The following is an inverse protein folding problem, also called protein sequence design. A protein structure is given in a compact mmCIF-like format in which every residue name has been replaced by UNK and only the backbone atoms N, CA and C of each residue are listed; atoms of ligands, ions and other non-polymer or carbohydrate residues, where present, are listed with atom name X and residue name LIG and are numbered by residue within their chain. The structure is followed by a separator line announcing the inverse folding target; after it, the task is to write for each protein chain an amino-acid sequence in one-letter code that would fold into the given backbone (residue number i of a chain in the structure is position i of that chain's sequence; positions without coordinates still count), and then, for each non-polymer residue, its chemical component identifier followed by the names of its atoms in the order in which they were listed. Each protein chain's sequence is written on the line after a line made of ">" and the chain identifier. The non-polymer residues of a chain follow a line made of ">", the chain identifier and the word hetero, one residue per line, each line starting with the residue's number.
data_IF_021829035281
#
_entry.id   IF_021829035281
#
_cell.length_a   1.000
_cell.length_b   1.000
_cell.length_c   1.000
_cell.angle_alpha   90.00
_cell.angle_beta   90.00
_cell.angle_gamma   90.00
#
_symmetry.space_group_name_H-M   'P 1'
#
loop_
_entity.id
_entity.type
_entity.pdbx_description
1 polymer ?
#
# COMPACT_ATOMS: atom_id res chain seq x y z
N UNK A 1 -9.98 6.63 14.84
CA UNK A 1 -9.85 6.56 13.98
C UNK A 1 -8.05 5.89 13.85
N UNK A 2 -7.86 5.32 12.43
CA UNK A 2 -6.83 4.55 11.92
C UNK A 2 -5.81 4.16 12.59
N UNK A 3 -6.75 3.12 13.88
CA UNK A 3 -5.65 2.95 14.99
C UNK A 3 -4.74 1.65 14.64
N UNK A 4 -4.92 1.17 13.81
CA UNK A 4 -3.79 0.01 12.98
C UNK A 4 -2.15 0.66 12.66
N UNK A 5 -2.40 2.17 12.36
CA UNK A 5 -1.36 2.57 12.25
C UNK A 5 -0.39 3.18 13.84
N UNK A 6 -0.84 3.24 15.09
CA UNK A 6 -0.59 3.60 15.79
C UNK A 6 0.10 2.37 16.62
N UNK A 7 1.26 3.00 17.20
CA UNK A 7 2.02 1.74 17.93
C UNK A 7 1.22 1.48 19.08
N UNK A 8 1.27 0.24 19.39
CA UNK A 8 0.91 -0.10 20.84
C UNK A 8 0.71 0.81 22.28
N UNK A 9 2.23 1.07 22.76
CA UNK A 9 2.45 2.25 23.67
C UNK A 9 1.47 3.70 23.20
N UNK A 10 1.47 3.87 21.77
CA UNK A 10 1.03 4.96 21.80
C UNK A 10 -0.83 4.76 21.82
N UNK A 11 -1.35 4.00 21.02
CA UNK A 11 -2.62 3.44 21.56
C UNK A 11 -3.31 3.77 23.30
N UNK A 12 -1.80 3.10 24.01
CA UNK A 12 -2.36 2.92 25.50
C UNK A 12 -2.48 4.84 26.14
N UNK A 13 -1.65 5.46 25.76
CA UNK A 13 -1.77 6.88 26.18
C UNK A 13 -3.58 7.46 26.48
N UNK A 14 -4.32 7.41 26.07
CA UNK A 14 -5.74 7.95 25.64
C UNK A 14 -6.47 6.82 26.72
N UNK A 15 -6.17 5.30 27.08
CA UNK A 15 -6.68 4.70 27.51
C UNK A 15 -6.18 4.70 29.35
N UNK A 16 -4.86 4.60 29.28
CA UNK A 16 -4.15 4.90 30.81
C UNK A 16 -5.05 7.02 31.49
N UNK A 17 -5.38 7.41 30.22
CA UNK A 17 -5.88 8.40 30.79
C UNK A 17 -7.57 8.59 31.43
N UNK A 18 -7.95 7.54 31.55
CA UNK A 18 -9.28 7.07 32.39
C UNK A 18 -10.29 7.08 31.30
N UNK A 19 -10.16 6.59 30.11
CA UNK A 19 -11.25 5.80 29.35
C UNK A 19 -11.91 4.94 29.71
N UNK A 20 -13.69 5.24 30.40
CA UNK A 20 -14.17 4.13 30.22
C UNK A 20 -14.73 3.23 29.26
N UNK A 21 -14.63 3.60 28.23
CA UNK A 21 -14.99 2.86 26.70
C UNK A 21 -13.72 3.72 25.71
N UNK A 22 -13.51 2.06 24.79
CA UNK A 22 -12.24 2.59 23.95
C UNK A 22 -13.40 2.44 22.76
N UNK A 23 -13.08 2.68 21.80
CA UNK A 23 -13.29 2.21 20.37
C UNK A 23 -12.56 2.50 19.51
N UNK A 24 -11.64 1.20 18.72
CA UNK A 24 -10.82 1.49 17.72
C UNK A 24 -11.52 1.05 16.29
N UNK A 25 -11.33 2.36 15.60
CA UNK A 25 -11.70 1.82 14.00
C UNK A 25 -9.84 1.83 13.62
N UNK A 26 -10.19 1.09 11.98
CA UNK A 26 -8.84 0.65 11.57
C UNK A 26 -9.26 -0.46 10.85
N UNK A 27 -7.69 -0.65 9.73
CA UNK A 27 -8.05 -1.37 8.78
C UNK A 27 -7.13 -2.62 9.04
N UNK A 28 -6.55 -3.78 9.45
CA UNK A 28 -5.52 -4.62 9.59
C UNK A 28 -4.66 -4.83 8.29
N UNK A 29 -5.59 -4.31 7.19
CA UNK A 29 -5.19 -5.14 6.04
C UNK A 29 -4.91 -3.99 4.88
N UNK A 30 -4.85 -2.96 5.44
CA UNK A 30 -4.05 -1.33 5.70
C UNK A 30 -2.77 -1.46 6.09
N UNK A 31 -2.03 0.09 5.74
CA UNK A 31 -0.53 0.00 6.87
C UNK A 31 -0.64 0.26 8.25
N UNK A 32 0.09 -0.25 8.61
CA UNK A 32 0.18 -0.46 9.96
C UNK A 32 1.29 0.58 10.83
N UNK A 33 1.54 0.43 11.80
CA UNK A 33 2.71 1.41 12.41
C UNK A 33 3.98 1.52 11.89
N UNK A 34 4.89 2.67 11.57
CA UNK A 34 5.52 2.95 11.02
C UNK A 34 6.82 3.26 11.89
N UNK A 35 7.73 2.16 11.89
CA UNK A 35 8.86 1.94 13.02
C UNK A 35 10.19 1.77 12.10
N UNK A 36 10.94 2.83 11.99
CA UNK A 36 12.23 3.31 11.63
C UNK A 36 13.28 2.29 11.96
N UNK A 37 13.22 1.86 13.14
CA UNK A 37 14.35 0.65 13.79
C UNK A 37 13.85 -0.49 13.62
N UNK A 38 14.79 -1.23 13.03
CA UNK A 38 14.29 -2.39 12.54
C UNK A 38 14.95 -3.29 13.42
N UNK A 39 15.48 -3.43 14.73
CA UNK A 39 15.30 -3.95 15.76
C UNK A 39 14.14 -3.88 16.22
N UNK A 40 13.43 -2.65 16.52
CA UNK A 40 12.19 -2.14 17.69
C UNK A 40 11.13 -2.98 16.50
N UNK A 41 11.28 -2.90 15.37
CA UNK A 41 10.55 -3.63 14.56
C UNK A 41 9.94 -5.15 14.94
N UNK A 42 11.24 -5.66 14.58
CA UNK A 42 11.28 -7.32 14.60
C UNK A 42 11.00 -7.78 16.59
N UNK A 43 11.35 -6.49 17.56
CA UNK A 43 10.62 -6.70 18.67
C UNK A 43 9.22 -6.61 18.97
N UNK A 44 8.43 -6.61 17.91
CA UNK A 44 6.97 -6.24 17.74
C UNK A 44 6.37 -5.03 17.97
N UNK A 45 7.43 -3.85 18.03
CA UNK A 45 6.88 -2.47 18.36
C UNK A 45 5.89 -1.86 16.77
N UNK A 46 6.47 -2.80 15.67
CA UNK A 46 5.35 -2.64 14.56
C UNK A 46 4.37 -3.30 14.19
N UNK A 47 3.52 -3.92 15.44
CA UNK A 47 2.04 -4.95 15.96
C UNK A 47 1.53 -3.70 16.81
N UNK A 48 0.47 -3.15 15.80
CA UNK A 48 -0.63 -2.57 16.66
C UNK A 48 -1.65 -3.26 17.47
N UNK A 49 -2.26 -2.46 18.35
CA UNK A 49 -2.71 -2.88 19.78
C UNK A 49 -4.08 -3.19 18.86
N UNK A 50 -4.74 -2.43 17.93
CA UNK A 50 -5.69 -3.48 17.03
C UNK A 50 -5.51 -4.75 16.63
N UNK A 51 -4.68 -5.23 15.73
CA UNK A 51 -3.82 -6.41 15.48
C UNK A 51 -3.76 -7.68 16.49
N UNK A 52 -2.90 -6.84 17.75
CA UNK A 52 -2.92 -7.84 18.89
C UNK A 52 -3.97 -8.29 19.37
N UNK A 53 -5.23 -7.45 19.57
CA UNK A 53 -6.65 -7.70 20.00
C UNK A 53 -7.05 -8.99 18.78
N UNK A 54 -6.91 -8.54 17.78
CA UNK A 54 -7.62 -9.84 16.21
C UNK A 54 -6.68 -11.22 16.48
N UNK A 55 -5.37 -11.01 17.13
CA UNK A 55 -4.92 -12.33 17.34
C UNK A 55 -5.49 -12.84 18.25
N UNK A 56 -5.67 -12.10 19.75
CA UNK A 56 -5.95 -12.99 20.19
C UNK A 56 -7.43 -13.08 20.18
N UNK A 57 -8.19 -13.32 19.75
CA UNK A 57 -9.55 -14.10 19.39
C UNK A 57 -10.56 -12.99 19.29
N UNK A 58 -10.10 -11.64 19.60
CA UNK A 58 -11.15 -10.58 19.77
C UNK A 58 -11.43 -9.81 18.25
N UNK A 59 -12.85 -10.34 18.12
CA UNK A 59 -13.61 -10.70 16.65
C UNK A 59 -13.96 -9.13 16.63
N UNK A 60 -13.54 -8.28 15.39
CA UNK A 60 -13.81 -7.00 15.02
C UNK A 60 -15.43 -7.29 14.20
N UNK A 61 -16.29 -5.73 14.38
CA UNK A 61 -16.78 -5.06 13.51
C UNK A 61 -16.63 -5.04 12.00
N UNK A 62 -17.05 -5.87 11.08
CA UNK A 62 -16.44 -5.51 9.80
C UNK A 62 -17.69 -4.90 9.45
N UNK A 63 -17.02 -3.50 7.96
CA UNK A 63 -17.54 -2.83 7.83
C UNK A 63 -17.51 -3.49 5.82
N UNK A 64 -18.45 -3.81 5.36
CA UNK A 64 -18.48 -4.79 4.23
C UNK A 64 -18.76 -3.63 2.97
N UNK A 65 -19.22 -2.89 3.44
CA UNK A 65 -19.97 -1.96 1.99
C UNK A 65 -18.96 -0.93 1.99
N UNK A 66 -18.41 -0.66 0.14
CA UNK A 66 -17.43 0.12 -0.22
C UNK A 66 -18.29 1.60 -0.80
N UNK A 67 -17.57 2.73 -0.32
CA UNK A 67 -18.67 4.00 -1.34
C UNK A 67 -17.60 4.82 -2.19
N UNK A 68 -16.36 4.61 -2.42
CA UNK A 68 -15.48 4.94 -2.80
C UNK A 68 -15.40 4.84 -4.57
N UNK A 69 -14.71 3.40 -4.45
CA UNK A 69 -14.69 2.83 -5.84
C UNK A 69 -15.44 2.61 -6.84
N UNK A 70 -15.18 2.54 -7.97
CA UNK A 70 -16.24 2.10 -9.18
C UNK A 70 -15.58 0.62 -9.10
N UNK A 71 -17.09 0.01 -9.20
CA UNK A 71 -17.03 -1.86 -9.11
C UNK A 71 -16.00 -2.71 -9.44
N UNK A 72 -15.43 -2.57 -10.39
CA UNK A 72 -14.54 -3.45 -10.77
C UNK A 72 -13.07 -2.70 -10.00
N UNK A 73 -13.07 -2.08 -9.20
CA UNK A 73 -11.83 -1.14 -9.28
C UNK A 73 -11.62 -2.59 -8.38
N UNK A 74 -13.33 -2.23 -7.22
CA UNK A 74 -13.30 -2.97 -6.16
C UNK A 74 -12.92 -4.38 -5.43
N UNK A 75 -13.18 -5.28 -7.11
CA UNK A 75 -13.62 -6.30 -7.40
C UNK A 75 -11.93 -7.43 -6.83
N UNK A 76 -10.52 -6.95 -7.34
CA UNK A 76 -8.92 -7.41 -7.11
C UNK A 76 -9.23 -7.45 -5.36
N UNK A 77 -9.31 -5.73 -5.07
CA UNK A 77 -9.31 -5.65 -3.60
C UNK A 77 -9.91 -6.45 -2.53
N UNK A 78 -11.17 -6.86 -2.56
CA UNK A 78 -12.08 -7.61 -2.29
C UNK A 78 -11.78 -8.92 -1.92
N UNK A 79 -11.46 -9.39 -3.45
CA UNK A 79 -10.67 -10.90 -3.61
C UNK A 79 -9.76 -11.29 -2.33
N UNK A 80 -8.50 -10.60 -2.90
CA UNK A 80 -7.55 -10.49 -2.69
C UNK A 80 -7.13 -10.40 -1.11
N UNK A 81 -8.02 -9.28 -0.27
CA UNK A 81 -7.34 -8.75 1.00
C UNK A 81 -8.57 -8.52 1.86
N UNK A 82 -10.14 -8.97 1.42
CA UNK A 82 -10.95 -9.32 2.12
C UNK A 82 -12.13 -10.21 2.07
N UNK A 83 -11.61 -11.66 1.42
CA UNK A 83 -11.99 -12.42 1.58
C UNK A 83 -13.02 -12.82 0.48
N UNK A 84 -13.45 -11.69 -0.48
CA UNK A 84 -14.19 -11.51 -1.28
C UNK A 84 -15.97 -11.08 -0.71
N UNK A 85 -15.50 -10.29 0.29
CA UNK A 85 -16.46 -10.16 1.39
C UNK A 85 -17.30 -8.45 1.06
N UNK A 86 -16.47 -7.72 0.33
CA UNK A 86 -16.22 -6.45 0.24
C UNK A 86 -17.66 -6.36 -0.95
N UNK A 87 -18.88 -5.39 -0.74
CA UNK A 87 -19.97 -5.04 -1.25
C UNK A 87 -19.93 -3.68 -2.01
N UNK A 88 -20.40 -3.32 -3.01
CA UNK A 88 -20.56 -2.18 -3.59
C UNK A 88 -21.78 -1.38 -2.92
N UNK A 89 -21.35 -0.39 -2.20
CA UNK A 89 -22.24 0.73 -2.29
C UNK A 89 -22.36 1.69 -3.05
N UNK A 90 -21.75 1.58 -4.78
CA UNK A 90 -22.22 2.09 -5.45
C UNK A 90 -22.37 1.75 -6.79
N UNK A 91 -23.54 2.20 -7.78
CA UNK A 91 -22.82 1.58 -8.99
C UNK A 91 -22.11 1.90 -9.98
N UNK A 92 -21.70 1.16 -11.13
CA UNK A 92 -20.89 1.93 -12.25
C UNK A 92 -21.42 3.05 -13.08
N UNK A 93 -22.94 3.48 -12.81
CA UNK A 93 -23.35 5.00 -13.15
C UNK A 93 -22.97 5.92 -12.29
N UNK A 94 -22.59 5.97 -11.22
CA UNK A 94 -22.66 6.78 -10.30
C UNK A 94 -20.94 7.19 -9.95
N UNK A 95 -20.13 6.00 -10.51
CA UNK A 95 -18.75 5.93 -10.90
C UNK A 95 -18.47 5.67 -12.23
N UNK A 96 -19.00 6.43 -13.45
CA UNK A 96 -18.88 7.15 -14.47
C UNK A 96 -18.92 8.14 -14.85
N UNK A 97 -17.46 8.69 -16.07
CA UNK A 97 -17.51 10.06 -16.15
C UNK A 97 -18.79 10.22 -17.29
N UNK A 98 -19.53 11.35 -17.13
CA UNK A 98 -20.29 11.51 -18.46
C UNK A 98 -19.60 11.60 -20.02
N UNK A 99 -18.08 11.47 -20.23
CA UNK A 99 -17.44 11.82 -21.46
C UNK A 99 -16.25 10.71 -21.41
N UNK A 100 -15.90 10.08 -22.29
CA UNK A 100 -14.88 9.19 -22.79
C UNK A 100 -13.33 9.92 -21.97
N UNK A 101 -13.28 10.37 -21.48
CA UNK A 101 -12.06 11.20 -20.83
C UNK A 101 -10.88 10.05 -21.14
N UNK A 102 -10.66 9.23 -21.42
CA UNK A 102 -9.32 8.63 -20.96
C UNK A 102 -9.71 7.27 -22.35
N UNK A 103 -8.62 6.73 -22.94
CA UNK A 103 -8.82 5.91 -24.00
C UNK A 103 -8.68 4.43 -23.22
N UNK A 104 -9.79 3.79 -22.17
CA UNK A 104 -9.45 2.56 -21.68
C UNK A 104 -9.21 1.29 -22.68
N UNK A 105 -8.81 0.82 -22.54
CA UNK A 105 -8.43 -0.27 -23.06
C UNK A 105 -9.59 -1.49 -23.31
N UNK A 106 -10.71 -1.47 -22.22
CA UNK A 106 -12.32 -1.61 -22.28
C UNK A 106 -13.07 -0.76 -21.72
N UNK A 107 -13.98 -0.68 -22.94
CA UNK A 107 -15.04 0.81 -22.39
C UNK A 107 -15.42 0.62 -21.18
N UNK A 108 -16.15 -0.70 -20.53
CA UNK A 108 -16.53 -0.44 -19.34
C UNK A 108 -15.53 -0.88 -18.08
N UNK A 109 -14.46 -0.77 -18.12
CA UNK A 109 -13.53 -1.30 -16.99
C UNK A 109 -12.58 -0.13 -16.82
N UNK A 110 -12.30 0.67 -16.29
CA UNK A 110 -11.77 2.30 -15.95
C UNK A 110 -10.33 1.71 -15.32
N UNK A 111 -9.54 0.49 -15.83
CA UNK A 111 -8.18 0.69 -15.23
C UNK A 111 -7.55 -0.30 -16.23
N UNK A 112 -6.34 -0.03 -15.91
CA UNK A 112 -4.82 -0.42 -16.61
C UNK A 112 -4.22 -0.52 -16.40
N UNK A 113 -3.25 -2.01 -16.56
CA UNK A 113 -1.82 -2.00 -16.33
C UNK A 113 -1.19 -1.89 -17.71
N UNK A 114 -0.47 -0.71 -17.89
CA UNK A 114 0.63 -0.50 -19.21
C UNK A 114 2.16 -0.88 -18.50
N UNK A 115 2.09 -1.98 -19.58
CA UNK A 115 3.59 -2.74 -19.11
C UNK A 115 4.97 -1.62 -19.65
N UNK A 116 5.44 -1.62 -18.81
CA UNK A 116 7.07 -0.62 -19.13
C UNK A 116 8.12 -1.37 -18.79
N UNK A 117 9.02 -2.23 -19.62
CA UNK A 117 10.12 -2.45 -19.49
C UNK A 117 11.36 -1.71 -19.48
N UNK A 118 11.47 -0.60 -18.61
CA UNK A 118 12.21 0.39 -18.74
C UNK A 118 13.16 -0.17 -17.66
N UNK A 119 14.53 0.17 -17.74
CA UNK A 119 15.39 0.02 -16.33
C UNK A 119 14.86 0.62 -15.35
N UNK A 120 15.17 0.14 -13.87
CA UNK A 120 15.68 1.06 -12.72
C UNK A 120 16.59 1.39 -12.51
N UNK A 121 16.61 2.94 -11.98
CA UNK A 121 17.94 3.26 -11.59
C UNK A 121 18.28 3.60 -10.73
N UNK A 122 18.92 3.58 -9.58
CA UNK A 122 18.92 4.29 -8.19
C UNK A 122 19.26 6.00 -9.03
N UNK A 123 18.49 6.88 -7.76
CA UNK A 123 18.39 8.14 -7.71
C UNK A 123 19.77 8.64 -7.45
N UNK A 124 20.41 9.97 -7.41
CA UNK A 124 21.28 10.99 -7.41
C UNK A 124 21.29 10.81 -5.77
N UNK A 125 20.36 10.78 -4.59
CA UNK A 125 20.62 10.53 -3.36
C UNK A 125 21.70 9.59 -3.15
N UNK A 126 21.50 8.04 -4.24
CA UNK A 126 22.25 6.75 -3.69
C UNK A 126 21.36 6.22 -2.94
N UNK A 127 19.94 6.35 -2.29
CA UNK A 127 19.00 5.82 -1.14
C UNK A 127 17.80 5.51 -1.87
N UNK A 128 17.07 5.59 -2.98
CA UNK A 128 16.20 5.24 -3.85
C UNK A 128 16.35 4.72 -5.02
N UNK A 129 15.48 4.42 -5.20
CA UNK A 129 14.88 4.22 -7.02
C UNK A 129 14.21 4.80 -7.94
N UNK A 130 14.76 4.65 -9.19
CA UNK A 130 13.17 5.24 -10.07
C UNK A 130 13.24 4.50 -11.46
N UNK A 131 12.91 5.08 -12.30
CA UNK A 131 12.83 4.51 -13.67
C UNK A 131 11.67 5.63 -14.41
N UNK A 132 12.74 5.97 -15.31
CA UNK A 132 12.97 6.90 -16.33
C UNK A 132 11.77 6.91 -17.39
N UNK A 133 11.68 5.07 -17.71
CA UNK A 133 10.31 4.98 -18.59
C UNK A 133 9.21 5.26 -18.34
N UNK A 134 8.93 4.71 -16.61
CA UNK A 134 7.73 4.58 -16.18
C UNK A 134 7.12 6.70 -15.88
N UNK A 135 7.67 6.78 -15.62
CA UNK A 135 8.15 8.15 -15.47
C UNK A 135 7.35 9.16 -17.10
N UNK A 136 8.26 8.76 -17.66
CA UNK A 136 7.64 9.24 -18.63
C UNK A 136 6.04 8.95 -19.39
N UNK A 137 5.65 7.42 -19.13
CA UNK A 137 4.30 7.00 -19.10
C UNK A 137 3.39 7.79 -18.25
N UNK A 138 4.01 7.62 -17.20
CA UNK A 138 3.08 8.82 -15.97
C UNK A 138 2.99 10.17 -16.56
N UNK A 139 3.69 10.73 -17.37
CA UNK A 139 3.67 11.78 -17.40
C UNK A 139 2.56 12.05 -19.12
N UNK A 140 2.59 11.08 -19.73
CA UNK A 140 2.13 11.10 -20.67
C UNK A 140 0.12 10.48 -20.50
N UNK A 141 -0.20 9.79 -19.08
CA UNK A 141 -1.19 9.98 -18.43
C UNK A 141 -1.79 11.08 -17.70
N UNK A 142 -0.61 11.73 -17.30
CA UNK A 142 -1.41 13.09 -16.33
C UNK A 142 -1.62 13.92 -17.14
N UNK A 143 -0.82 13.99 -18.75
CA UNK A 143 -1.27 14.89 -19.83
C UNK A 143 -2.54 14.71 -20.49
N UNK A 144 -2.70 13.55 -20.95
CA UNK A 144 -3.74 13.29 -21.43
C UNK A 144 -4.86 13.62 -20.78
N UNK A 145 -5.00 13.38 -19.49
CA UNK A 145 -6.44 13.27 -18.58
C UNK A 145 -6.39 15.27 -17.87
N UNK A 146 -5.56 15.92 -18.17
CA UNK A 146 -5.60 17.37 -17.58
C UNK A 146 -6.06 17.55 -19.17
N UNK A 147 -5.42 17.53 -20.48
CA UNK A 147 -6.05 17.87 -21.97
C UNK A 147 -7.75 17.51 -22.01
N UNK A 148 -8.25 16.42 -21.29
CA UNK A 148 -9.76 16.08 -21.33
C UNK A 148 -10.37 16.91 -20.27
N UNK A 149 -10.08 18.01 -19.81
CA UNK A 149 -10.35 18.44 -18.21
C UNK A 149 -10.56 18.27 -17.08
N UNK A 150 -9.67 16.87 -16.83
CA UNK A 150 -10.06 16.52 -15.47
C UNK A 150 -8.95 17.71 -14.82
N UNK A 151 -9.22 18.13 -13.51
CA UNK A 151 -8.70 19.19 -12.73
C UNK A 151 -7.74 18.29 -12.40
N UNK A 152 -5.89 18.88 -11.96
CA UNK A 152 -4.96 18.23 -11.52
C UNK A 152 -5.38 18.06 -9.82
N UNK A 153 -6.46 18.20 -9.06
CA UNK A 153 -6.03 18.29 -7.60
C UNK A 153 -7.47 16.85 -7.98
N UNK A 154 -7.48 16.09 -8.77
CA UNK A 154 -8.81 15.25 -8.93
C UNK A 154 -7.66 14.17 -9.56
N UNK A 155 -6.37 14.24 -9.97
CA UNK A 155 -5.39 13.27 -10.42
C UNK A 155 -4.33 13.12 -8.98
N UNK A 156 -4.19 11.54 -8.49
CA UNK A 156 -2.77 11.32 -7.88
C UNK A 156 -2.28 10.60 -8.54
N UNK A 157 -0.88 10.54 -8.12
CA UNK A 157 0.51 9.69 -8.54
C UNK A 157 0.98 9.46 -7.29
N UNK A 158 0.75 7.70 -7.20
CA UNK A 158 1.15 6.65 -6.24
C UNK A 158 2.70 6.10 -6.76
N UNK A 159 3.83 6.16 -5.42
CA UNK A 159 4.49 5.61 -5.98
C UNK A 159 5.59 5.31 -4.49
N UNK A 160 6.14 3.90 -4.88
CA UNK A 160 6.76 3.18 -3.27
C UNK A 160 8.24 4.22 -3.10
N UNK A 161 8.98 5.18 -4.05
CA UNK A 161 10.48 5.48 -4.40
C UNK A 161 9.92 7.06 -3.81
N UNK A 162 11.17 7.51 -3.25
CA UNK A 162 11.16 8.74 -3.07
C UNK A 162 11.69 9.47 -4.20
N UNK A 163 12.79 8.85 -4.46
CA UNK A 163 13.93 8.75 -6.20
C UNK A 163 12.80 9.09 -7.27
N UNK A 164 11.80 8.41 -6.96
CA UNK A 164 10.59 8.35 -8.37
C UNK A 164 10.01 9.46 -8.07
N UNK A 165 9.16 9.34 -6.80
CA UNK A 165 8.67 10.97 -6.76
C UNK A 165 9.14 12.30 -7.00
N UNK A 166 10.27 12.23 -6.87
CA UNK A 166 10.78 13.66 -7.29
C UNK A 166 11.22 13.56 -8.47
N UNK A 167 11.67 12.72 -9.13
CA UNK A 167 11.66 12.29 -10.80
C UNK A 167 10.86 12.73 -11.42
N UNK A 168 9.26 12.31 -11.40
CA UNK A 168 8.08 12.53 -11.81
C UNK A 168 7.66 13.80 -11.72
N UNK A 169 7.63 14.68 -10.79
CA UNK A 169 7.39 15.87 -10.90
C UNK A 169 8.55 16.66 -11.34
N UNK A 170 10.05 16.29 -11.69
CA UNK A 170 10.56 17.10 -12.27
C UNK A 170 10.58 16.70 -13.73
N UNK A 171 10.13 15.55 -14.38
CA UNK A 171 10.22 15.50 -15.36
C UNK A 171 8.86 15.88 -16.17
N UNK A 172 7.42 15.99 -15.62
CA UNK A 172 6.37 16.47 -16.09
C UNK A 172 6.42 17.91 -16.05
N UNK A 173 6.91 18.85 -14.81
CA UNK A 173 6.91 20.07 -15.20
C UNK A 173 7.98 20.49 -16.00
N UNK A 174 8.74 20.01 -16.27
CA UNK A 174 10.06 20.37 -18.01
C UNK A 174 9.65 20.00 -19.35
N UNK A 175 9.16 18.77 -19.56
CA UNK A 175 9.45 18.25 -20.17
C UNK A 175 7.52 18.10 -20.69
N UNK A 176 6.71 17.99 -20.19
CA UNK A 176 5.11 18.14 -19.98
C UNK A 176 5.02 19.11 -21.49
N UNK A 177 3.79 18.99 -22.21
CA UNK A 177 3.42 20.13 -22.97
C UNK A 177 2.56 20.86 -23.09
N UNK A 178 2.33 21.03 -21.30
CA UNK A 178 1.31 22.15 -21.12
C UNK A 178 1.93 22.71 -19.92
N UNK A 179 1.43 23.65 -19.48
CA UNK A 179 1.58 24.71 -18.43
C UNK A 179 2.09 23.80 -16.99
N UNK A 180 3.38 24.53 -16.91
CA UNK A 180 4.05 23.56 -15.61
C UNK A 180 3.49 23.73 -14.53
N UNK A 181 2.42 24.90 -14.10
CA UNK A 181 1.73 25.17 -12.93
C UNK A 181 0.89 23.89 -12.82
N UNK A 182 -0.29 23.48 -14.01
CA UNK A 182 -1.05 22.18 -13.57
C UNK A 182 -0.29 20.85 -13.20
N UNK A 183 1.32 20.22 -14.25
CA UNK A 183 1.31 19.50 -13.55
C UNK A 183 2.11 19.36 -11.89
N UNK A 184 2.33 20.87 -11.37
CA UNK A 184 2.96 20.96 -10.09
C UNK A 184 1.78 20.77 -8.92
N UNK A 185 0.27 21.38 -9.25
CA UNK A 185 -0.85 20.91 -8.78
C UNK A 185 -0.88 19.41 -8.64
N UNK A 186 -1.02 18.60 -9.30
CA UNK A 186 -1.06 17.38 -9.44
C UNK A 186 -0.43 16.53 -7.60
N UNK A 187 -0.92 16.06 -7.47
CA UNK A 187 -0.16 15.05 -6.06
C UNK A 187 0.42 14.39 -6.37
N UNK A 188 1.68 14.09 -6.52
CA UNK A 188 2.61 12.87 -6.59
C UNK A 188 3.41 12.56 -5.11
N UNK A 189 2.82 11.37 -4.42
CA UNK A 189 3.39 11.20 -3.33
C UNK A 189 3.73 9.84 -3.06
N UNK A 190 4.06 9.57 -1.99
CA UNK A 190 4.22 7.74 -1.44
C UNK A 190 3.08 7.37 -1.31
N UNK A 191 3.05 6.15 -1.32
CA UNK A 191 1.77 4.88 -0.69
C UNK A 191 1.38 5.22 0.58
N UNK A 192 2.62 5.67 1.77
CA UNK A 192 1.86 5.65 3.38
C UNK A 192 1.39 7.00 3.25
N UNK A 193 1.86 8.31 2.22
CA UNK A 193 1.55 9.58 2.21
C UNK A 193 0.19 9.43 1.99
N UNK A 194 -0.27 8.96 1.04
CA UNK A 194 -1.47 8.57 0.29
C UNK A 194 -2.74 7.89 1.32
N UNK A 195 -2.69 7.22 2.23
CA UNK A 195 -3.22 6.68 3.43
C UNK A 195 -3.93 7.66 3.72
N UNK A 196 -5.40 7.65 3.89
CA UNK A 196 -6.35 8.19 4.53
C UNK A 196 -7.08 9.59 3.04
N UNK A 197 -6.39 9.36 2.07
CA UNK A 197 -6.23 9.89 0.69
C UNK A 197 -7.36 9.20 -0.22
N UNK A 198 -7.79 9.79 -1.40
CA UNK A 198 -8.74 9.80 -2.35
C UNK A 198 -8.70 10.59 -3.33
N UNK A 199 -8.74 9.80 -4.99
CA UNK A 199 -8.87 10.85 -6.15
C UNK A 199 -9.65 10.31 -7.15
N UNK A 200 -9.74 10.97 -8.23
CA UNK A 200 -10.94 10.00 -8.90
C UNK A 200 -10.14 9.56 -9.57
N UNK A 201 -8.73 9.47 -10.34
CA UNK A 201 -7.57 9.07 -10.86
C UNK A 201 -6.73 9.12 -10.05
N UNK A 202 -6.18 7.35 -10.08
CA UNK A 202 -5.14 7.38 -9.61
C UNK A 202 -3.74 6.39 -10.50
N UNK A 203 -2.88 7.46 -10.61
CA UNK A 203 -2.00 6.20 -11.56
C UNK A 203 -0.88 5.44 -10.58
N UNK A 204 -0.30 4.52 -10.43
CA UNK A 204 0.92 3.80 -9.44
C UNK A 204 1.61 3.59 -10.74
N UNK A 205 3.28 3.70 -10.14
CA UNK A 205 4.38 3.56 -10.65
C UNK A 205 4.67 2.61 -9.94
N UNK A 206 5.61 1.30 -10.56
CA UNK A 206 5.47 0.75 -9.43
C UNK A 206 7.44 0.34 -9.39
N UNK A 207 8.14 0.91 -10.28
CA UNK A 207 9.69 1.44 -10.45
C UNK A 207 10.61 0.28 -10.41
N UNK A 208 9.81 -1.07 -9.98
CA UNK A 208 11.43 -2.35 -9.82
C UNK A 208 11.03 -2.90 -11.60
N UNK A 209 12.27 -2.76 -12.08
CA UNK A 209 12.68 -3.83 -13.13
C UNK A 209 13.65 -4.12 -13.39
N UNK A 210 13.82 -5.02 -12.13
CA UNK A 210 15.41 -5.78 -12.63
C UNK A 210 14.99 -7.27 -12.23
N UNK A 211 15.93 -7.92 -12.54
CA UNK A 211 15.87 -9.49 -12.31
C UNK A 211 16.37 -10.26 -11.01
N UNK A 212 17.14 -9.34 -10.31
CA UNK A 212 17.92 -10.00 -9.10
C UNK A 212 17.24 -9.88 -8.08
N UNK A 213 17.27 -8.52 -7.68
CA UNK A 213 16.56 -7.88 -6.25
C UNK A 213 15.71 -8.10 -5.94
N UNK A 214 14.61 -8.18 -6.59
CA UNK A 214 13.10 -8.57 -5.87
C UNK A 214 12.70 -7.11 -6.08
N UNK A 215 11.47 -7.14 -5.52
CA UNK A 215 10.33 -5.97 -5.77
C UNK A 215 10.87 -5.30 -4.87
N UNK A 216 11.33 -5.16 -3.28
CA UNK A 216 11.91 -4.50 -2.72
C UNK A 216 10.17 -4.11 -1.97
N UNK A 217 9.62 -3.02 -1.39
CA UNK A 217 9.00 -2.06 -0.84
C UNK A 217 7.62 -2.38 -1.24
N UNK A 218 7.79 -3.05 -2.69
CA UNK A 218 6.55 -3.24 -3.07
C UNK A 218 6.18 -4.46 -2.57
N UNK A 219 6.91 -5.43 -1.93
CA UNK A 219 6.70 -6.99 -1.11
C UNK A 219 5.48 -6.55 0.06
N UNK A 220 5.70 -5.55 0.25
CA UNK A 220 4.41 -5.16 1.42
C UNK A 220 2.79 -5.21 0.47
N UNK A 221 2.07 -6.60 0.81
CA UNK A 221 0.79 -6.37 0.89
C UNK A 221 -0.23 -5.26 1.00
N UNK A 222 0.36 -4.86 2.11
CA UNK A 222 -0.54 -3.53 2.59
C UNK A 222 -0.21 -3.06 1.89
N UNK A 223 0.73 -1.91 1.18
CA UNK A 223 1.46 -1.10 0.52
C UNK A 223 0.43 -1.19 -1.08
N UNK A 224 0.17 -2.39 -1.49
CA UNK A 224 -0.41 -2.62 -2.67
C UNK A 224 -1.63 -2.43 -2.43
N UNK A 225 -2.58 -3.04 -1.28
CA UNK A 225 -3.99 -2.30 -0.95
C UNK A 225 -3.87 -0.97 -0.80
N UNK A 226 -3.19 -0.68 -0.42
CA UNK A 226 -3.67 0.96 0.01
C UNK A 226 -3.29 1.75 -1.64
N UNK A 227 -2.36 1.01 -2.69
CA UNK A 227 -2.17 2.05 -3.45
C UNK A 227 -3.39 1.39 -4.62
N UNK A 228 -4.28 0.48 -4.54
CA UNK A 228 -5.06 -0.05 -5.17
C UNK A 228 -6.91 0.55 -5.31
N UNK A 229 -6.56 1.31 -3.85
CA UNK A 229 -7.85 1.11 -3.09
C UNK A 229 -8.18 2.91 -2.72
N UNK A 230 -7.10 3.74 -3.40
CA UNK A 230 -7.24 5.36 -3.60
C UNK A 230 -8.31 5.97 -4.57
N UNK A 231 -8.38 5.06 -6.24
CA UNK A 231 -9.02 5.72 -7.09
C UNK A 231 -10.57 5.69 -6.79
N UNK A 232 -11.52 6.48 -6.99
CA UNK A 232 -13.01 6.72 -7.45
C UNK A 232 -13.12 5.88 -8.95
N UNK A 233 -12.34 6.63 -10.20
CA UNK A 233 -13.17 6.64 -11.16
C UNK A 233 -12.33 5.70 -12.23
N UNK A 234 -11.11 5.68 -11.86
CA UNK A 234 -10.07 5.21 -12.50
C UNK A 234 -8.58 4.72 -12.01
N UNK A 235 -7.96 3.52 -12.03
CA UNK A 235 -6.68 3.36 -11.53
C UNK A 235 -5.79 2.74 -13.17
N UNK A 236 -5.32 3.53 -13.35
CA UNK A 236 -3.77 3.14 -14.32
C UNK A 236 -2.51 2.61 -13.09
N UNK A 237 -2.18 1.68 -13.42
CA UNK A 237 -0.59 0.95 -12.94
C UNK A 237 0.70 0.77 -14.16
N UNK A 238 1.29 1.41 -13.94
CA UNK A 238 3.21 1.40 -14.96
C UNK A 238 3.84 0.53 -14.46
N UNK A 239 4.60 -0.10 -15.03
CA UNK A 239 5.06 -1.49 -14.09
C UNK A 239 6.01 -2.45 -14.90
N UNK A 240 7.04 -3.14 -14.77
CA UNK A 240 7.41 -3.92 -15.14
C UNK A 240 6.58 -5.67 -14.97
N UNK A 241 5.60 -6.04 -15.88
CA UNK A 241 5.24 -7.50 -15.62
C UNK A 241 6.18 -8.56 -15.25
N UNK A 242 7.10 -8.28 -15.68
CA UNK A 242 8.00 -9.75 -16.13
C UNK A 242 8.88 -10.11 -14.48
N UNK A 243 9.13 -8.90 -14.10
CA UNK A 243 9.56 -8.77 -12.70
C UNK A 243 8.35 -8.63 -11.64
N UNK A 244 7.39 -8.22 -12.08
CA UNK A 244 6.37 -8.30 -10.60
C UNK A 244 5.66 -9.26 -10.65
N UNK A 245 5.59 -9.90 -11.71
CA UNK A 245 4.86 -11.71 -11.95
C UNK A 245 5.85 -12.32 -10.94
N UNK A 246 6.75 -12.17 -10.53
CA UNK A 246 7.71 -12.82 -9.40
C UNK A 246 7.13 -12.96 -8.34
N UNK A 247 6.47 -11.83 -7.92
CA UNK A 247 5.58 -11.91 -6.49
C UNK A 247 3.92 -12.52 -6.39
N UNK A 248 3.89 -13.77 -5.90
CA UNK A 248 2.20 -14.09 -6.04
C UNK A 248 1.63 -13.57 -6.00
N UNK A 249 1.19 -12.28 -5.38
CA UNK A 249 0.24 -11.39 -5.08
C UNK A 249 0.06 -10.18 -6.59
N UNK A 250 0.96 -10.29 -6.93
CA UNK A 250 1.51 -9.41 -8.30
C UNK A 250 1.00 -9.79 -9.52
N UNK A 251 1.34 -11.11 -9.61
CA UNK A 251 1.33 -12.05 -10.37
C UNK A 251 -0.75 -12.64 -10.83
N UNK A 252 -1.37 -12.55 -9.35
CA UNK A 252 -2.63 -12.56 -9.26
C UNK A 252 -3.47 -11.21 -9.41
N UNK A 253 -3.23 -10.12 -9.40
CA UNK A 253 -3.18 -8.91 -9.97
C UNK A 253 -3.15 -8.53 -11.62
N UNK A 254 -1.93 -9.04 -12.09
CA UNK A 254 -1.65 -8.75 -13.52
C UNK A 254 -2.79 -9.53 -14.39
N UNK A 255 -3.16 -11.44 -14.01
CA UNK A 255 -3.71 -11.94 -14.17
C UNK A 255 -5.40 -11.30 -14.31
N UNK A 256 -5.83 -10.96 -13.15
CA UNK A 256 -7.01 -10.11 -13.27
C UNK A 256 -6.89 -9.27 -14.39
N UNK A 257 -5.94 -8.47 -14.33
CA UNK A 257 -6.22 -7.09 -15.84
C UNK A 257 -5.89 -7.98 -16.58
N UNK A 258 -5.11 -8.50 -16.91
CA UNK A 258 -5.26 -9.34 -18.34
C UNK A 258 -6.32 -10.43 -18.66
N UNK A 259 -7.40 -11.33 -18.13
CA UNK A 259 -8.46 -11.38 -17.95
C UNK A 259 -9.89 -10.71 -18.01
N UNK A 260 -9.47 -9.37 -17.87
CA UNK A 260 -10.19 -8.30 -17.97
C UNK A 260 -9.77 -7.76 -19.29
N UNK A 261 -8.73 -7.80 -20.15
CA UNK A 261 -8.14 -7.44 -21.18
C UNK A 261 -7.80 -5.65 -20.99
N UNK A 262 -6.82 -5.62 -19.87
CA UNK A 262 -6.64 -4.28 -19.49
C UNK A 262 -5.54 -4.26 -19.03
N UNK A 263 -4.19 -5.17 -19.20
CA UNK A 263 -2.87 -5.50 -19.06
C UNK A 263 -2.48 -5.20 -20.79
N UNK A 264 -2.22 -3.86 -21.14
CA UNK A 264 -1.77 -3.34 -22.21
C UNK A 264 0.22 -2.82 -22.46
N UNK A 265 0.43 -3.05 -23.64
CA UNK A 265 1.58 -2.43 -23.97
C UNK A 265 1.39 -1.59 -25.09
N UNK A 266 2.57 -0.86 -25.59
CA UNK A 266 2.75 0.34 -26.36
C UNK A 266 3.82 1.87 -26.11
N UNK A 267 3.55 2.23 -26.92
CA UNK A 267 4.55 3.68 -26.54
C UNK A 267 3.59 5.01 -26.76
N UNK A 268 2.20 4.31 -27.16
CA UNK A 268 1.36 5.96 -27.67
C UNK A 268 -0.20 5.66 -26.73
N UNK A 269 -0.29 6.58 -25.76
CA UNK A 269 -1.46 6.32 -25.27
C UNK A 269 -3.07 5.52 -25.82
N UNK A 270 -2.82 6.33 -26.75
CA UNK A 270 -4.08 6.09 -27.70
C UNK A 270 -3.62 5.00 -28.93
N UNK A 271 -3.19 3.99 -28.62
CA UNK A 271 -2.62 3.12 -29.68
C UNK A 271 -1.92 2.07 -29.11
N UNK A 272 -2.59 1.97 -27.54
CA UNK A 272 -2.04 0.28 -26.75
C UNK A 272 -2.48 -0.82 -27.04
N UNK A 273 -2.21 -2.26 -27.12
CA UNK A 273 -2.50 -3.19 -27.99
C UNK A 273 -2.19 -4.22 -26.42
N UNK A 274 -2.95 -5.28 -26.49
CA UNK A 274 -2.25 -6.57 -25.53
C UNK A 274 -1.78 -6.47 -25.32
N UNK A 275 -0.99 -6.96 -23.99
CA UNK A 275 0.19 -7.34 -23.69
C UNK A 275 0.37 -8.74 -23.67
N UNK A 276 1.49 -9.36 -24.84
CA UNK A 276 1.64 -10.50 -24.69
C UNK A 276 2.63 -11.30 -24.00
N UNK A 277 3.46 -10.53 -23.01
CA UNK A 277 4.19 -10.87 -22.22
C UNK A 277 4.14 -12.07 -21.04
N UNK A 278 4.39 -13.20 -21.67
CA UNK A 278 4.15 -13.85 -20.68
C UNK A 278 4.77 -13.82 -18.94
N UNK A 279 3.58 -14.12 -18.20
CA UNK A 279 4.22 -13.83 -16.61
C UNK A 279 4.87 -15.44 -16.09
N UNK A 280 5.67 -15.19 -15.32
CA UNK A 280 6.25 -16.16 -14.55
C UNK A 280 5.77 -16.69 -13.84
N UNK A 281 5.64 -18.08 -13.69
CA UNK A 281 5.31 -19.07 -12.55
C UNK A 281 6.38 -18.71 -11.41
N UNK A 282 5.46 -18.20 -10.20
CA UNK A 282 6.16 -18.31 -9.23
C UNK A 282 6.42 -20.29 -8.66
N UNK A 283 8.17 -20.17 -8.32
CA UNK A 283 9.06 -20.64 -8.48
C UNK A 283 7.94 -22.25 -6.97
N UNK A 284 7.12 -21.23 -6.30
CA UNK A 284 6.37 -22.54 -4.96
C UNK A 284 4.60 -22.16 -5.81
N UNK A 285 3.87 -23.22 -5.95
CA UNK A 285 2.84 -23.15 -6.22
C UNK A 285 2.11 -22.65 -4.80
N UNK A 286 1.58 -21.22 -5.08
CA UNK A 286 0.98 -20.54 -3.89
C UNK A 286 -0.48 -21.57 -3.99
N UNK A 287 -0.60 -22.25 -2.63
CA UNK A 287 -2.36 -22.60 -2.81
C UNK A 287 -2.85 -21.07 -2.49
N UNK A 288 -3.87 -20.66 -3.18
CA UNK A 288 -4.80 -19.58 -3.64
C UNK A 288 -5.48 -19.13 -2.25
N UNK A 289 -5.01 -18.40 -2.11
CA UNK A 289 -5.78 -18.18 -0.60
C UNK A 289 -5.40 -16.23 -0.47
N UNK A 290 -6.37 -15.24 -0.35
CA UNK A 290 -6.23 -13.66 0.16
C UNK A 290 -5.70 -13.59 1.10
N UNK A 291 -5.60 -12.17 1.42
CA UNK A 291 -4.46 -11.38 2.08
C UNK A 291 -5.37 -12.04 3.94
N UNK A 292 -6.25 -12.21 4.23
CA UNK A 292 -7.05 -12.90 5.14
C UNK A 292 -6.22 -13.88 5.45
N UNK A 293 -5.37 -14.88 4.27
CA UNK A 293 -4.84 -16.07 4.10
C UNK A 293 -3.43 -15.96 4.38
N UNK A 294 -2.89 -14.51 4.06
CA UNK A 294 -1.07 -14.12 4.37
C UNK A 294 -1.49 -14.03 6.03
N UNK A 295 -2.18 -12.79 6.21
CA UNK A 295 -2.22 -12.87 7.99
C UNK A 295 -2.49 -13.87 8.93
N UNK A 296 -3.70 -14.73 8.40
CA UNK A 296 -4.15 -15.51 9.38
C UNK A 296 -3.91 -17.10 9.67
N UNK A 297 -3.14 -17.22 8.51
CA UNK A 297 -2.43 -18.99 8.07
C UNK A 297 -1.26 -19.56 8.71
N UNK A 298 -0.24 -18.11 8.92
CA UNK A 298 0.56 -18.75 9.69
C UNK A 298 0.78 -19.38 11.06
N UNK A 299 -0.59 -18.92 12.07
CA UNK A 299 -1.16 -19.39 13.35
C UNK A 299 -1.84 -20.90 13.25
N UNK A 300 -1.95 -21.18 12.12
CA UNK A 300 -2.82 -22.42 12.20
C UNK A 300 -2.64 -23.67 11.36
N UNK A 301 -1.46 -24.19 11.34
CA UNK A 301 -0.83 -25.24 10.21
C UNK A 301 0.23 -26.20 10.86
N UNK A 302 1.15 -25.87 12.80
CA UNK A 302 1.83 -26.66 12.98
C UNK A 302 1.04 -27.92 13.77
N UNK A 303 -0.15 -27.38 13.92
CA UNK A 303 -0.99 -28.48 14.97
C UNK A 303 -1.84 -29.60 13.91
N UNK A 304 -1.44 -29.95 12.29
CA UNK A 304 -1.98 -31.14 11.64
C UNK A 304 -1.21 -32.04 11.09
N UNK A 305 0.49 -31.65 11.28
CA UNK A 305 0.74 -33.00 10.78
C UNK A 305 1.60 -33.82 11.46
N UNK A 306 1.60 -33.54 12.72
CA UNK A 306 1.14 -34.68 14.03
C UNK A 306 0.43 -35.81 14.52
N UNK A 307 -0.62 -36.18 13.39
CA UNK A 307 -1.64 -36.97 14.05
C UNK A 307 -2.19 -38.08 12.75
N UNK A 308 -1.16 -38.08 11.42
CA UNK A 308 -1.02 -39.20 10.40
C UNK A 308 -0.29 -40.26 10.67
N UNK A 309 0.20 -40.48 12.05
CA UNK A 309 0.63 -41.92 11.77
C UNK A 309 0.51 -42.75 13.15
N UNK A 310 -0.54 -43.26 13.32
CA UNK A 310 -1.32 -44.45 13.72
C UNK A 310 -2.41 -44.61 13.19
N UNK A 311 -2.84 -45.48 12.52
CA UNK A 311 -4.00 -46.35 12.58
C UNK A 311 -3.71 -47.49 11.61
N UNK A 312 -3.56 -48.97 11.99
CA UNK A 312 -3.74 -50.38 11.58
C UNK A 312 -5.21 -50.44 12.94
N UNK A 313 -6.02 -51.18 12.11
CA UNK A 313 -6.98 -51.90 12.61
C UNK A 313 -7.91 -51.86 13.50
N UNK A 314 -8.51 -51.71 13.86
CA UNK A 314 -10.13 -53.03 13.93
C UNK A 314 -11.57 -52.13 13.87
N UNK A 315 -12.08 -53.45 13.68
CA UNK A 315 -13.57 -53.04 13.51
C UNK A 315 -14.76 -53.09 14.62
N UNK A 316 -15.77 -52.21 14.66
CA UNK A 316 -16.52 -52.61 15.16
C UNK A 316 -17.52 -52.34 15.63
N UNK A 317 -18.91 -51.82 14.93
CA UNK A 317 -20.38 -51.66 15.74
C UNK A 317 -20.66 -50.66 16.38
N UNK A 318 -21.54 -49.83 15.68
CA UNK A 318 -23.19 -49.30 16.83
C UNK A 318 -23.24 -48.04 16.52
N UNK A 319 -24.47 -47.98 15.84
CA UNK A 319 -25.62 -47.03 15.71
C UNK A 319 -25.88 -46.57 17.45
N UNK A 320 -25.89 -45.22 17.95
CA UNK A 320 -26.87 -44.77 18.49
C UNK A 320 -27.26 -43.07 18.00
N UNK A 321 -27.90 -42.45 18.31
CA UNK A 321 -29.34 -41.47 18.26
C UNK A 321 -29.45 -40.63 19.33
N UNK A 322 -29.26 -39.62 19.62
CA UNK A 322 -29.76 -38.65 20.72
C UNK A 322 -29.30 -37.64 21.17
N UNK A 323 -30.00 -36.38 20.56
CA UNK A 323 -30.02 -35.02 21.04
C UNK A 323 -29.79 -34.39 22.54
N UNK A 324 -29.71 -33.30 22.52
CA UNK A 324 -29.80 -32.23 23.31
C UNK A 324 -28.84 -31.47 23.94
N UNK A 325 -28.58 -30.25 23.79
CA UNK A 325 -28.56 -29.18 24.86
C UNK A 325 -27.15 -28.74 24.33
N UNK A 326 -27.14 -27.25 24.14
CA UNK A 326 -26.51 -25.81 23.96
C UNK A 326 -26.38 -25.69 25.46
N UNK A 327 -25.33 -25.50 25.60
CA UNK A 327 -24.82 -24.69 27.20
C UNK A 327 -23.81 -25.18 27.56
N UNK A 328 -22.22 -24.82 27.97
CA UNK A 328 -21.20 -25.28 29.01
C UNK A 328 -20.04 -25.46 27.75
N UNK A 329 -19.66 -24.82 27.23
CA UNK A 329 -17.77 -24.60 27.21
C UNK A 329 -17.22 -24.13 27.72
N UNK A 330 -16.17 -24.54 28.99
CA UNK A 330 -15.17 -24.02 29.70
C UNK A 330 -14.40 -23.65 29.10
N UNK A 331 -13.66 -22.64 29.12
CA UNK A 331 -12.91 -21.84 28.33
C UNK A 331 -11.73 -22.34 28.59
N UNK A 332 -10.71 -22.72 27.66
CA UNK A 332 -9.59 -23.19 28.06
C UNK A 332 -8.41 -22.00 28.77
N UNK A 333 -7.55 -22.19 29.82
CA UNK A 333 -7.01 -21.54 30.37
C UNK A 333 -5.87 -20.68 29.29
N UNK A 334 -5.16 -19.70 29.42
CA UNK A 334 -4.49 -19.10 28.31
C UNK A 334 -3.28 -20.18 28.18
N UNK A 335 -2.59 -19.74 27.35
CA UNK A 335 -1.38 -20.67 27.06
C UNK A 335 -0.08 -19.72 27.35
N UNK A 336 0.90 -20.04 28.21
CA UNK A 336 2.08 -19.30 28.96
C UNK A 336 2.80 -19.35 28.04
N UNK A 337 3.39 -17.92 27.77
CA UNK A 337 4.02 -17.97 27.38
C UNK A 337 5.10 -18.20 27.35
N UNK A 338 5.80 -19.48 26.47
CA UNK A 338 6.74 -19.61 25.84
C UNK A 338 8.41 -18.95 25.33
N UNK A 339 9.58 -18.99 25.50
CA UNK A 339 10.65 -18.67 24.79
C UNK A 339 10.21 -18.69 23.50
N UNK A 340 9.47 -19.12 22.86
CA UNK A 340 8.86 -19.47 20.99
C UNK A 340 8.79 -18.31 20.47
N UNK A 341 7.98 -17.61 21.03
CA UNK A 341 7.03 -16.34 20.45
C UNK A 341 8.25 -15.37 19.66
N UNK A 342 9.28 -15.27 20.30
CA UNK A 342 10.41 -14.76 19.95
C UNK A 342 11.41 -15.13 18.56
N UNK A 343 10.77 -16.16 18.14
CA UNK A 343 11.68 -16.91 16.73
C UNK A 343 10.40 -16.90 15.50
N UNK A 344 9.15 -16.58 16.08
CA UNK A 344 8.28 -16.63 14.84
C UNK A 344 8.38 -14.94 13.74
N UNK A 345 9.24 -13.72 14.46
CA UNK A 345 9.58 -12.66 13.66
C UNK A 345 11.11 -13.06 12.87
N UNK A 346 11.75 -14.46 13.38
CA UNK A 346 12.98 -14.31 12.48
C UNK A 346 13.19 -14.96 11.14
N UNK A 347 11.98 -15.81 11.21
CA UNK A 347 11.56 -16.07 9.54
C UNK A 347 11.17 -15.53 8.56
N UNK A 348 10.46 -14.51 8.99
CA UNK A 348 10.07 -13.45 7.37
C UNK A 348 11.33 -12.54 6.71
N UNK A 349 12.24 -12.26 7.79
CA UNK A 349 13.28 -11.50 7.46
C UNK A 349 14.60 -11.35 7.19
N UNK A 350 14.60 -13.20 6.95
CA UNK A 350 16.06 -13.39 6.52
C UNK A 350 15.97 -13.42 4.62
N UNK A 351 15.41 -12.66 4.50
CA UNK A 351 15.35 -12.77 2.65
C UNK A 351 15.44 -12.15 1.97
N UNK A 352 15.89 -10.51 2.67
CA UNK A 352 16.19 -9.34 1.45
C UNK A 352 17.85 -8.90 1.98
N UNK A 353 18.61 -9.67 1.17
CA UNK A 353 20.05 -9.38 1.36
C UNK A 353 19.96 -7.69 0.37
N UNK A 354 19.40 -6.93 -0.03
CA UNK A 354 19.27 -5.76 -0.78
C UNK A 354 19.45 -4.71 0.48
N UNK A 355 19.43 -4.68 1.61
CA UNK A 355 19.73 -3.08 2.26
C UNK A 355 20.68 -3.27 2.93
N UNK A 356 22.11 -4.21 3.44
CA UNK A 356 23.66 -3.83 3.19
C UNK A 356 23.74 -3.09 3.15
N UNK A 357 23.74 -2.24 2.02
CA UNK A 357 24.59 -1.31 1.29
C UNK A 357 24.18 0.29 1.58
N UNK A 358 23.43 0.16 2.27
CA UNK A 358 23.16 1.65 2.77
C UNK A 358 23.65 2.26 4.25
N UNK A 359 24.28 1.67 4.85
CA UNK A 359 25.07 2.12 6.27
C UNK A 359 26.55 1.52 6.60
N UNK A 360 27.03 2.37 5.39
CA UNK A 360 28.67 1.87 5.67
C UNK A 360 29.30 3.03 4.85
N UNK A 361 28.97 4.74 5.54
CA UNK A 361 29.84 5.74 5.27
C UNK A 361 28.75 6.83 6.01
N UNK A 362 29.17 7.13 7.27
CA UNK A 362 28.67 8.35 7.74
C UNK A 362 29.09 8.20 9.22
N UNK A 363 30.43 8.14 9.45
CA UNK A 363 31.12 8.81 10.44
C UNK A 363 30.73 9.82 10.80
N UNK A 364 30.27 9.87 12.01
CA UNK A 364 30.31 11.32 12.93
C UNK A 364 30.13 10.84 14.12
N UNK A 365 31.63 11.63 14.43
CA UNK A 365 32.59 11.70 15.31
C UNK A 365 31.72 12.59 16.14
N UNK A 366 31.46 12.34 17.76
CA UNK A 366 31.04 13.17 18.55
C UNK A 366 31.50 14.13 19.44
N UNK A 367 30.83 14.95 19.58
CA UNK A 367 31.40 15.87 20.95
C UNK A 367 29.88 16.88 20.73
N UNK A 368 29.42 17.08 21.85
CA UNK A 368 29.87 17.71 23.59
C UNK A 368 28.42 18.51 23.76
N UNK A 369 28.47 18.14 25.15
CA UNK A 369 27.32 19.22 25.77
C UNK A 369 27.68 20.64 25.75
N UNK A 370 27.05 21.35 25.67
CA UNK A 370 27.44 22.95 26.32
C UNK A 370 26.14 23.92 26.57
N UNK A 371 25.68 24.11 27.97
CA UNK A 371 24.50 24.86 28.36
C UNK A 371 23.99 26.05 28.36
N UNK A 372 23.26 26.05 28.03
CA UNK A 372 22.69 27.55 28.99
C UNK A 372 23.35 28.84 28.63
N UNK A 373 22.36 29.63 28.34
CA UNK A 373 21.95 31.06 29.35
C UNK A 373 21.48 32.31 28.40
N UNK A 374 20.31 32.33 28.91
CA UNK A 374 19.59 34.19 28.98
C UNK A 374 20.42 35.23 28.26
N UNK A 375 19.57 36.24 27.84
CA UNK A 375 20.44 37.46 27.51
C UNK A 375 19.52 38.27 26.90
N UNK A 376 18.61 39.07 27.97
CA UNK A 376 17.78 40.35 27.36
C UNK A 376 18.79 41.34 26.90
N UNK A 377 18.25 42.17 25.95
CA UNK A 377 18.49 43.67 25.55
C UNK A 377 17.91 44.23 23.90
N UNK A 378 16.91 44.89 24.14
CA UNK A 378 16.90 46.38 23.80
C UNK A 378 17.62 47.01 23.09
N UNK A 379 16.75 47.85 22.10
CA UNK A 379 17.04 49.06 21.84
C UNK A 379 17.71 49.52 20.41
N UNK A 380 17.88 50.34 19.51
CA UNK A 380 16.86 51.70 18.87
C UNK A 380 16.59 51.36 17.71
N UNK A 381 15.22 52.24 17.73
CA UNK A 381 14.86 53.27 16.52
C UNK A 381 15.86 53.97 15.28
N UNK A 382 14.88 54.20 14.42
CA UNK A 382 15.76 54.47 13.45
C UNK A 382 14.62 55.32 12.22
N UNK A 383 13.85 56.06 12.46
CA UNK A 383 12.98 56.79 11.19
C UNK A 383 12.95 56.89 10.22
N UNK A 384 12.65 56.74 8.85
CA UNK A 384 12.35 57.93 7.78
C UNK A 384 11.76 57.70 7.01
N UNK A 385 10.27 58.01 6.73
CA UNK A 385 9.44 59.19 5.70
C UNK A 385 9.90 58.81 4.45
N UNK A 386 8.55 59.21 3.45
CA UNK A 386 8.16 59.31 2.08
C UNK A 386 7.75 57.98 1.08
N UNK A 387 6.50 58.22 1.45
CA UNK A 387 5.54 59.00 0.47
C UNK A 387 5.32 58.79 -0.91
N UNK A 388 3.73 58.10 -0.85
CA UNK A 388 2.91 58.47 -1.15
C UNK A 388 3.14 58.49 -3.21
N UNK A 389 2.63 57.80 -3.97
CA UNK A 389 1.29 57.72 -5.01
C UNK A 389 0.60 56.69 -5.47
N UNK A 390 -0.34 56.71 -5.60
CA UNK A 390 -2.01 56.22 -5.96
C UNK A 390 -1.36 56.65 -8.01
N UNK A 391 -1.71 55.80 -8.36
CA UNK A 391 -2.70 55.72 -9.67
C UNK A 391 -3.61 54.64 -9.94
N UNK A 392 -4.92 55.01 -10.28
CA UNK A 392 -5.97 54.53 -10.59
C UNK A 392 -6.38 54.70 -11.63
N UNK A 393 -7.40 53.62 -12.34
CA UNK A 393 -7.92 53.75 -13.43
C UNK A 393 -6.81 53.09 -14.95
N UNK A 394 -7.17 52.28 -15.79
CA UNK A 394 -9.05 51.95 -16.07
C UNK A 394 -9.16 50.51 -16.57
#
# INVERSE_FOLDING_TARGET
>A
DESTQATEPETLIPIIMGAKQVVMVGDHCQLGPVVTCRRAARAGLSQSLFERLIFMGVQPIRLQIQYRMHPCLSEFPSNAFYEGTLQNGVNERDRSDSEDVFPWPSKSKPMMFWAQMGVEEMSASGTSYLNRGEAMAVEKIVTHLLQNSIRPEEIGVVTPYEGQRAYVVNHMTRTGVLHPSLYQEVEVASVDAFQGREKQYIIVTCVRSNDRQGIGFLNDPRRLNVALTRAKLGLMIVGNPKVLAKQPLFREMLQHFRDNGCLVEGNNINALVECMVALPQPRWKSRAAGLSRFVAKETIHEDSEYNNNNNTNNNDGEVNLGGGDFFGKKIPPAPRMGHEALDFAHHHINRDDDVNSIISDGGITGSVFGESLYGDSKSEVGSEYGDSRAYRYD
#
